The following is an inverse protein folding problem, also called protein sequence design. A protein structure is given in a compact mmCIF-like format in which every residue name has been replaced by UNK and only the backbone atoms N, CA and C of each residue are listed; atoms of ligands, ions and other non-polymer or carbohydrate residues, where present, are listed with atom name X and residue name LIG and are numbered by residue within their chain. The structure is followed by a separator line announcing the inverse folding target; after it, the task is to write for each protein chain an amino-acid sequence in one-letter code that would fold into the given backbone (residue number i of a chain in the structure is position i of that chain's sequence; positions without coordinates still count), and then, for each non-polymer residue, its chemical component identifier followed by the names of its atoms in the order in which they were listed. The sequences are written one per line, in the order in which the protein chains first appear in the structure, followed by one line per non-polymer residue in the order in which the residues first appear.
data_IF_669308120660
#
_entry.id   IF_669308120660
#
_cell.length_a   1.000
_cell.length_b   1.000
_cell.length_c   1.000
_cell.angle_alpha   90.00
_cell.angle_beta   90.00
_cell.angle_gamma   90.00
#
_symmetry.space_group_name_H-M   'P 1'
#
loop_
_entity.id
_entity.type
_entity.pdbx_description
1 polymer ?
#
# COMPACT_ATOMS: atom_id res chain seq x y z
N UNK A 1 -2.10 -5.35 5.22
CA UNK A 1 -2.23 -5.94 3.70
C UNK A 1 -3.29 -5.22 3.37
N UNK A 2 -3.40 -4.91 2.08
CA UNK A 2 -5.02 -4.44 1.43
C UNK A 2 -4.86 -4.49 -0.04
N UNK A 3 -5.98 -5.07 -0.58
CA UNK A 3 -5.79 -5.99 -1.77
C UNK A 3 -7.23 -5.30 -2.39
N UNK A 4 -7.35 -4.74 -3.48
CA UNK A 4 -8.58 -4.10 -4.37
C UNK A 4 -8.16 -4.51 -5.55
N UNK A 5 -9.77 -4.42 -6.45
CA UNK A 5 -9.89 -4.72 -7.89
C UNK A 5 -9.93 -3.72 -8.09
N UNK A 6 -9.75 -3.24 -9.12
CA UNK A 6 -9.77 -1.81 -10.50
C UNK A 6 -10.71 -2.33 -11.81
N UNK A 7 -12.21 -2.05 -11.88
CA UNK A 7 -12.53 -2.76 -13.15
C UNK A 7 -11.98 -1.21 -14.23
N UNK A 8 -12.43 -1.67 -15.40
CA UNK A 8 -12.14 -1.07 -17.13
C UNK A 8 -12.22 0.76 -16.96
N UNK A 9 -13.32 1.31 -15.84
CA UNK A 9 -14.00 2.35 -15.96
C UNK A 9 -12.72 2.93 -14.56
N UNK A 10 -12.09 2.49 -14.15
CA UNK A 10 -11.25 3.27 -12.91
C UNK A 10 -11.88 2.62 -10.89
N UNK A 11 -12.83 2.27 -11.44
CA UNK A 11 -13.81 2.13 -10.08
C UNK A 11 -13.19 0.47 -9.26
N UNK A 12 -12.93 0.92 -7.87
CA UNK A 12 -12.36 0.25 -7.31
C UNK A 12 -13.15 -0.71 -6.15
N UNK A 13 -13.00 -1.98 -5.89
CA UNK A 13 -13.73 -2.87 -4.99
C UNK A 13 -13.13 -3.43 -3.77
N UNK A 14 -12.94 -3.44 -2.75
CA UNK A 14 -12.45 -4.20 -1.41
C UNK A 14 -12.47 -5.39 -2.26
N UNK A 15 -11.61 -6.79 -1.73
CA UNK A 15 -11.12 -8.01 -2.34
C UNK A 15 -10.92 -8.63 -0.84
N UNK A 16 -9.62 -8.00 -0.11
CA UNK A 16 -8.80 -8.55 0.96
C UNK A 16 -8.03 -7.44 1.80
N UNK A 17 -8.31 -7.58 3.11
CA UNK A 17 -7.46 -7.00 4.13
C UNK A 17 -7.20 -7.46 5.43
N UNK A 18 -5.97 -7.50 5.72
CA UNK A 18 -5.38 -8.41 7.17
C UNK A 18 -4.01 -7.80 7.34
N UNK A 19 -3.98 -8.06 8.45
CA UNK A 19 -2.75 -7.83 9.24
C UNK A 19 -1.86 -8.86 9.73
N UNK A 20 -0.51 -8.76 8.63
CA UNK A 20 0.34 -9.95 8.44
C UNK A 20 1.26 -9.94 10.12
N UNK A 21 0.75 -11.00 11.42
CA UNK A 21 1.28 -10.50 12.32
C UNK A 21 2.23 -11.42 12.17
N UNK A 22 3.55 -10.95 12.60
CA UNK A 22 5.35 -11.02 12.74
C UNK A 22 5.37 -11.26 14.00
N UNK A 23 4.55 -10.96 15.45
CA UNK A 23 5.16 -10.88 17.03
C UNK A 23 4.64 -12.46 17.07
N UNK A 24 5.32 -13.07 18.19
CA UNK A 24 5.39 -14.45 18.02
C UNK A 24 6.42 -15.00 17.16
N UNK A 25 7.06 -14.79 16.34
CA UNK A 25 8.64 -15.37 15.56
C UNK A 25 9.35 -14.69 16.37
N UNK A 26 10.72 -15.80 16.13
CA UNK A 26 11.57 -15.42 17.18
C UNK A 26 12.29 -14.29 16.92
N UNK A 27 13.73 -14.07 16.47
CA UNK A 27 14.56 -12.64 16.27
C UNK A 27 14.35 -12.00 14.83
N UNK A 28 14.72 -11.11 15.11
CA UNK A 28 13.95 -9.85 14.11
C UNK A 28 14.49 -10.59 12.59
N UNK A 29 15.51 -11.51 12.04
CA UNK A 29 15.58 -12.09 11.07
C UNK A 29 14.74 -12.97 10.66
N UNK A 30 13.87 -14.00 11.43
CA UNK A 30 13.04 -14.99 11.21
C UNK A 30 11.71 -14.22 11.28
N UNK A 31 11.67 -12.88 11.83
CA UNK A 31 9.90 -12.21 11.51
C UNK A 31 10.18 -11.56 9.71
N UNK A 32 11.39 -11.03 9.43
CA UNK A 32 11.85 -10.36 8.18
C UNK A 32 11.25 -11.98 6.83
N UNK A 33 11.63 -13.24 7.63
CA UNK A 33 11.16 -14.29 6.76
C UNK A 33 10.09 -14.57 6.27
N UNK A 34 9.05 -14.57 7.89
CA UNK A 34 7.91 -14.62 7.71
C UNK A 34 6.79 -13.86 6.83
N UNK A 35 7.14 -12.56 7.20
CA UNK A 35 7.15 -11.21 6.33
C UNK A 35 7.49 -11.55 5.07
N UNK A 36 8.11 -11.85 4.69
CA UNK A 36 8.82 -12.49 3.09
C UNK A 36 7.68 -13.59 2.46
N UNK A 37 8.01 -14.27 3.24
CA UNK A 37 6.53 -15.83 3.05
C UNK A 37 5.42 -15.83 3.09
N UNK A 38 4.49 -15.18 3.60
CA UNK A 38 3.40 -14.32 4.25
C UNK A 38 3.17 -13.54 2.69
N UNK A 39 3.88 -12.81 2.65
CA UNK A 39 3.86 -11.89 1.14
C UNK A 39 3.48 -12.67 0.11
N UNK A 40 4.25 -13.46 -0.16
CA UNK A 40 4.60 -14.85 -1.27
C UNK A 40 3.04 -15.32 -1.37
N UNK A 41 2.57 -15.96 -0.31
CA UNK A 41 1.51 -16.37 0.01
C UNK A 41 0.09 -15.57 -0.54
N UNK A 42 0.02 -15.03 -0.33
CA UNK A 42 -0.93 -13.34 -0.65
C UNK A 42 -0.99 -13.31 -1.95
N UNK A 43 0.27 -13.12 -2.46
CA UNK A 43 0.45 -13.06 -3.59
C UNK A 43 0.11 -14.30 -5.15
N UNK A 44 0.16 -15.25 -4.23
CA UNK A 44 0.44 -16.83 -4.98
C UNK A 44 -1.89 -16.65 -4.88
N UNK A 45 -2.44 -16.40 -3.81
CA UNK A 45 -3.80 -16.22 -3.23
C UNK A 45 -4.56 -15.08 -4.07
N UNK A 46 -4.33 -14.18 -4.14
CA UNK A 46 -5.18 -13.33 -5.04
C UNK A 46 -4.72 -13.04 -6.28
N UNK A 47 -3.30 -13.38 -6.75
CA UNK A 47 -2.77 -13.09 -7.97
C UNK A 47 -2.51 -11.64 -8.35
N UNK A 48 -1.75 -10.26 -7.53
CA UNK A 48 -2.27 -9.06 -7.70
C UNK A 48 -1.42 -8.57 -9.39
N UNK A 49 -1.73 -7.65 -10.15
CA UNK A 49 -1.04 -7.15 -11.18
C UNK A 49 0.36 -6.35 -10.76
N UNK A 50 0.32 -5.64 -9.82
CA UNK A 50 1.55 -4.60 -9.16
C UNK A 50 0.77 -4.43 -8.19
N UNK A 51 1.84 -3.95 -7.41
CA UNK A 51 2.34 -3.91 -5.82
C UNK A 51 2.30 -1.99 -5.45
N UNK A 52 1.80 -1.69 -4.84
CA UNK A 52 1.95 -0.30 -3.96
C UNK A 52 2.18 -0.22 -2.79
N UNK A 53 3.39 0.51 -2.34
CA UNK A 53 3.62 1.03 -1.00
C UNK A 53 4.07 1.86 -0.67
N UNK A 54 4.11 2.23 0.42
CA UNK A 54 4.25 3.81 1.33
C UNK A 54 5.95 3.93 1.48
N UNK A 55 6.17 4.84 1.05
CA UNK A 55 7.57 5.77 0.76
C UNK A 55 7.77 5.69 2.27
N UNK A 56 8.75 5.31 3.06
CA UNK A 56 9.38 5.64 3.89
C UNK A 56 10.56 7.21 4.19
N UNK A 57 9.60 7.64 5.22
CA UNK A 57 10.71 8.77 5.45
C UNK A 57 11.75 8.55 6.75
N UNK A 58 12.81 9.41 6.86
CA UNK A 58 13.20 9.24 8.04
C UNK A 58 12.60 9.78 9.15
N UNK A 59 12.29 9.66 10.17
CA UNK A 59 10.93 9.49 11.45
C UNK A 59 12.80 10.23 12.32
N UNK A 60 12.22 10.24 13.50
CA UNK A 60 12.89 10.81 14.75
C UNK A 60 14.29 9.86 15.18
N UNK A 61 13.91 8.24 15.46
CA UNK A 61 14.67 7.59 15.41
C UNK A 61 15.09 6.80 14.62
N UNK A 62 16.85 6.38 14.28
CA UNK A 62 17.26 5.75 13.36
C UNK A 62 17.05 4.15 13.38
N UNK A 63 17.24 3.90 14.38
CA UNK A 63 16.68 2.62 14.68
C UNK A 63 15.38 1.96 14.20
N UNK A 64 14.43 2.95 14.40
CA UNK A 64 12.73 2.69 14.15
C UNK A 64 12.92 2.67 12.78
N UNK A 65 13.83 3.38 11.83
CA UNK A 65 13.93 4.02 10.44
C UNK A 65 14.50 2.82 9.67
N UNK A 66 15.78 2.39 10.41
CA UNK A 66 16.62 1.04 9.88
C UNK A 66 15.80 -0.65 10.02
N UNK A 67 14.65 -0.43 11.26
CA UNK A 67 14.20 -1.87 10.95
C UNK A 67 12.78 -1.83 10.35
N UNK A 68 12.08 -0.33 10.08
CA UNK A 68 11.15 -0.62 8.73
C UNK A 68 11.96 -0.61 7.54
N UNK A 69 13.06 0.26 7.40
CA UNK A 69 13.43 -0.10 5.92
C UNK A 69 13.80 -1.42 5.43
N UNK A 70 14.20 -2.52 6.31
CA UNK A 70 14.62 -3.74 6.33
C UNK A 70 12.97 -4.79 6.18
N UNK A 71 12.11 -4.20 6.85
CA UNK A 71 10.78 -5.26 6.79
C UNK A 71 10.05 -4.38 5.14
N UNK A 72 10.45 -3.04 4.60
CA UNK A 72 9.92 -2.65 3.53
C UNK A 72 10.79 -3.54 1.90
N UNK A 73 12.18 -3.71 2.62
CA UNK A 73 13.21 -4.27 1.75
C UNK A 73 12.09 -5.28 1.59
N UNK A 74 12.61 -6.05 2.37
CA UNK A 74 11.56 -7.92 2.05
C UNK A 74 10.35 -7.72 1.46
N UNK A 75 9.54 -6.33 1.71
CA UNK A 75 8.01 -6.62 0.70
C UNK A 75 7.88 -6.00 -0.32
N UNK A 76 9.30 -5.58 -1.14
CA UNK A 76 9.82 -5.28 -2.04
C UNK A 76 10.29 -6.21 -2.97
N UNK A 77 11.24 -7.17 -2.47
CA UNK A 77 11.75 -8.29 -2.26
C UNK A 77 10.40 -9.63 -3.09
N UNK A 78 9.84 -9.50 -2.27
CA UNK A 78 8.41 -10.70 -2.13
C UNK A 78 7.75 -10.18 -3.74
N UNK A 79 7.53 -8.67 -3.97
CA UNK A 79 6.62 -8.60 -5.03
C UNK A 79 7.56 -8.68 -6.36
N UNK A 80 8.87 -8.53 -6.26
CA UNK A 80 9.82 -8.34 -7.75
C UNK A 80 9.98 -9.78 -7.57
N UNK A 81 10.41 -10.63 -7.05
CA UNK A 81 10.86 -12.44 -7.20
C UNK A 81 9.17 -12.66 -7.71
N UNK A 82 8.49 -12.38 -7.82
CA UNK A 82 6.95 -12.42 -8.88
C UNK A 82 7.04 -11.65 -9.78
N UNK A 83 7.81 -11.03 -10.36
CA UNK A 83 7.74 -9.91 -11.24
C UNK A 83 6.80 -9.00 -11.37
N UNK A 84 5.69 -8.68 -10.43
CA UNK A 84 5.43 -7.14 -9.81
C UNK A 84 5.82 -6.19 -10.44
N UNK A 85 5.26 -5.21 -10.43
CA UNK A 85 5.46 -3.63 -10.96
C UNK A 85 5.22 -3.67 -9.46
N UNK A 86 6.78 -2.57 -8.95
CA UNK A 86 6.33 -2.15 -7.30
C UNK A 86 6.17 -0.14 -7.70
N UNK A 87 5.25 -0.13 -7.07
CA UNK A 87 4.60 1.50 -6.90
C UNK A 87 5.30 1.73 -5.67
N UNK A 88 5.35 3.46 -5.40
CA UNK A 88 5.94 3.72 -4.19
C UNK A 88 4.84 5.61 -4.23
N UNK A 89 4.44 5.75 -2.99
CA UNK A 89 3.90 6.62 -2.55
C UNK A 89 4.23 7.22 -1.14
N UNK A 90 4.28 8.39 -1.76
CA UNK A 90 5.10 9.54 -0.15
C UNK A 90 3.10 9.50 0.79
N UNK A 91 3.63 9.70 1.92
CA UNK A 91 2.02 10.11 3.22
C UNK A 91 1.08 11.13 2.47
N UNK A 92 1.76 12.10 1.77
CA UNK A 92 1.42 13.23 1.69
C UNK A 92 0.60 12.83 0.15
N UNK A 93 1.27 12.19 -0.51
CA UNK A 93 0.22 11.68 -1.67
C UNK A 93 -0.60 11.24 -1.55
N UNK A 94 -0.47 9.93 -0.47
CA UNK A 94 -1.26 8.92 -0.10
C UNK A 94 -2.87 10.11 0.47
N UNK A 95 -2.97 11.34 1.15
CA UNK A 95 -3.67 11.58 1.81
C UNK A 95 -4.68 12.97 0.92
N UNK A 96 -3.23 13.10 -0.31
CA UNK A 96 -4.00 13.79 -1.31
C UNK A 96 -4.81 13.06 -2.05
N UNK A 97 -4.97 11.94 -2.31
CA UNK A 97 -5.05 11.23 -3.22
C UNK A 97 -6.83 10.50 -2.82
N UNK A 98 -6.91 10.21 -1.28
CA UNK A 98 -7.95 9.97 -0.64
C UNK A 98 -8.59 10.71 -0.04
N UNK A 99 -8.29 11.69 0.37
CA UNK A 99 -9.12 13.00 1.22
C UNK A 99 -9.17 14.06 0.45
N UNK A 100 -8.10 14.81 -0.68
CA UNK A 100 -7.82 15.22 -1.00
C UNK A 100 -7.25 16.44 -0.82
N UNK A 101 -6.25 16.49 0.55
CA UNK A 101 -5.68 17.33 1.21
C UNK A 101 -4.53 16.20 1.69
N UNK A 102 -3.12 16.54 1.22
CA UNK A 102 -1.87 16.21 1.67
C UNK A 102 -1.56 16.46 2.89
N UNK A 103 -2.21 17.83 4.46
CA UNK A 103 -2.14 17.50 5.32
C UNK A 103 -3.15 16.97 6.22
N UNK A 104 -4.42 15.72 5.66
CA UNK A 104 -5.16 15.62 6.36
C UNK A 104 -4.70 14.45 7.26
N UNK A 105 -5.73 14.82 8.49
CA UNK A 105 -5.49 13.52 9.73
C UNK A 105 -5.70 11.86 9.23
N UNK A 106 -5.11 11.18 9.83
CA UNK A 106 -5.52 9.75 9.66
C UNK A 106 -7.04 9.51 9.67
N UNK A 107 -7.23 9.36 10.96
CA UNK A 107 -8.85 9.45 10.84
C UNK A 107 -9.61 9.63 9.71
N UNK A 108 -9.53 11.01 9.05
CA UNK A 108 -10.02 11.52 7.91
C UNK A 108 -9.58 10.35 6.42
N UNK A 109 -8.69 10.01 6.24
CA UNK A 109 -8.06 8.78 5.17
C UNK A 109 -8.89 7.41 5.64
N UNK A 110 -8.94 6.96 6.84
CA UNK A 110 -9.88 5.72 7.20
C UNK A 110 -10.73 6.13 6.99
N UNK A 111 -11.90 6.89 7.60
CA UNK A 111 -12.92 7.29 6.89
C UNK A 111 -13.35 7.41 5.62
N UNK A 112 -12.66 7.96 4.48
CA UNK A 112 -12.72 8.34 3.37
C UNK A 112 -12.42 6.76 2.68
N UNK A 113 -11.57 5.92 2.96
CA UNK A 113 -11.27 4.63 2.80
C UNK A 113 -12.54 3.74 2.58
N UNK A 114 -13.23 3.67 4.17
CA UNK A 114 -14.38 2.70 4.33
C UNK A 114 -15.19 3.73 3.01
N UNK A 115 -15.59 4.71 2.91
CA UNK A 115 -16.55 5.09 1.86
C UNK A 115 -16.00 4.78 0.49
N UNK A 116 -15.08 4.60 -0.31
CA UNK A 116 -14.79 4.48 -1.27
C UNK A 116 -14.84 3.05 -1.65
N UNK A 117 -14.29 2.57 -0.69
CA UNK A 117 -14.57 0.55 -0.50
C UNK A 117 -16.14 0.06 -0.46
N UNK A 118 -17.05 0.83 -0.02
CA UNK A 118 -18.27 0.48 0.80
C UNK A 118 -18.17 -0.21 1.95
N UNK A 119 -16.93 -0.46 2.59
CA UNK A 119 -16.53 -1.08 3.71
C UNK A 119 -17.63 -0.83 4.93
N UNK A 120 -18.19 -1.15 6.13
CA UNK A 120 -18.70 -1.13 7.22
C UNK A 120 -18.13 -0.61 8.19
N UNK A 121 -18.32 -0.19 9.34
CA UNK A 121 -17.76 -0.31 10.67
C UNK A 121 -15.98 0.21 10.56
N UNK A 122 -15.40 0.47 11.69
CA UNK A 122 -14.22 0.81 11.90
C UNK A 122 -13.13 -0.09 11.37
N UNK A 123 -12.54 0.05 10.77
CA UNK A 123 -11.38 -0.19 9.68
C UNK A 123 -9.91 -0.38 11.40
N UNK A 124 -9.36 -1.19 11.32
CA UNK A 124 -8.13 -1.38 11.72
C UNK A 124 -7.20 -0.15 11.26
N UNK A 125 -6.27 0.74 11.60
CA UNK A 125 -5.49 1.91 11.48
C UNK A 125 -4.69 0.88 10.36
N UNK A 126 -3.78 -0.20 10.58
CA UNK A 126 -2.81 -0.73 9.52
C UNK A 126 -3.79 -1.05 8.14
N UNK A 127 -5.05 -1.61 8.17
CA UNK A 127 -5.53 -1.94 7.00
C UNK A 127 -5.94 -0.90 6.47
N UNK A 128 -6.42 0.41 6.78
CA UNK A 128 -7.30 1.65 5.96
C UNK A 128 -6.03 1.96 5.58
N UNK A 129 -4.43 2.25 6.32
CA UNK A 129 -3.27 2.80 5.38
C UNK A 129 -2.94 1.75 4.19
N UNK A 130 -2.86 0.54 4.77
CA UNK A 130 -2.66 -0.20 3.56
C UNK A 130 -3.75 -0.39 2.47
N UNK A 131 -5.03 0.14 2.56
CA UNK A 131 -5.83 0.07 1.44
C UNK A 131 -5.98 1.97 0.83
N UNK A 132 -5.91 2.77 1.58
CA UNK A 132 -5.24 3.99 1.12
C UNK A 132 -4.49 3.89 -0.02
N UNK A 133 -3.27 3.38 0.29
CA UNK A 133 -1.98 3.07 -0.92
C UNK A 133 -2.24 2.49 -2.08
N UNK A 134 -3.27 1.29 -2.01
CA UNK A 134 -3.47 0.32 -3.04
C UNK A 134 -4.71 2.08 -3.80
N UNK A 135 -5.50 2.16 -3.52
CA UNK A 135 -6.53 3.13 -4.08
C UNK A 135 -5.72 4.35 -4.32
N UNK A 136 -4.73 5.11 -3.59
CA UNK A 136 -3.69 6.16 -4.55
C UNK A 136 -3.35 5.45 -5.91
N UNK A 137 -2.52 4.52 -5.98
CA UNK A 137 -2.25 3.68 -7.08
C UNK A 137 -3.41 3.46 -8.11
N UNK A 138 -4.17 2.94 -7.91
CA UNK A 138 -5.65 3.12 -8.82
C UNK A 138 -5.95 4.58 -8.97
N UNK A 139 -5.82 5.48 -8.57
CA UNK A 139 -6.55 6.69 -9.13
C UNK A 139 -5.03 7.19 -9.73
N UNK A 140 -4.18 7.28 -9.10
CA UNK A 140 -2.43 7.51 -10.49
C UNK A 140 -2.81 6.71 -11.82
N UNK A 141 -2.74 5.66 -11.44
CA UNK A 141 -3.21 4.71 -12.86
C UNK A 141 -4.17 4.87 -13.89
N UNK A 142 -5.52 5.13 -13.48
CA UNK A 142 -6.55 5.51 -14.05
C UNK A 142 -6.53 6.88 -14.96
N UNK A 143 -6.01 8.18 -13.81
CA UNK A 143 -4.69 9.57 -14.13
C UNK A 143 -3.94 8.87 -15.37
N UNK A 144 -3.10 8.31 -15.50
CA UNK A 144 -1.91 8.00 -16.29
C UNK A 144 -2.58 7.07 -17.65
N UNK A 145 -3.38 6.37 -17.66
CA UNK A 145 -4.05 6.14 -18.84
C UNK A 145 -4.83 6.88 -19.38
N UNK A 146 -5.87 8.08 -18.88
CA UNK A 146 -6.15 9.09 -19.47
C UNK A 146 -5.68 9.69 -20.18
N UNK A 147 -4.30 10.07 -19.60
CA UNK A 147 -3.22 11.49 -20.26
C UNK A 147 -2.24 10.12 -21.09
N UNK A 148 -2.25 9.11 -21.23
CA UNK A 148 -1.43 8.51 -22.32
C UNK A 148 -0.14 8.40 -21.59
N UNK A 149 0.69 8.72 -20.57
CA UNK A 149 1.95 8.83 -19.56
C UNK A 149 1.77 7.47 -19.20
N UNK A 150 3.26 7.21 -18.58
CA UNK A 150 3.77 6.79 -17.15
C UNK A 150 3.14 6.83 -16.10
N UNK A 151 2.80 6.06 -15.14
CA UNK A 151 2.44 6.14 -13.72
C UNK A 151 3.69 7.09 -13.34
N UNK A 152 4.36 7.17 -13.29
CA UNK A 152 5.32 7.86 -12.65
C UNK A 152 5.33 9.16 -13.87
N UNK A 153 5.07 9.65 -14.58
CA UNK A 153 4.94 10.81 -15.79
C UNK A 153 3.78 11.70 -14.91
N UNK A 154 2.61 10.73 -15.31
CA UNK A 154 1.23 11.39 -14.66
C UNK A 154 1.24 12.32 -13.01
N UNK A 155 2.17 11.46 -12.00
CA UNK A 155 1.90 12.16 -11.18
C UNK A 155 3.89 12.45 -10.37
N UNK A 156 4.48 12.74 -11.62
CA UNK A 156 5.74 13.77 -11.47
C UNK A 156 5.11 15.03 -11.81
N UNK A 157 4.79 15.88 -10.58
CA UNK A 157 4.72 17.42 -10.02
C UNK A 157 5.94 17.62 -9.91
N UNK A 158 7.55 18.26 -10.64
CA UNK A 158 8.31 18.88 -10.16
C UNK A 158 8.16 20.05 -9.04
#
# INVERSE_FOLDING_TARGET
MGIIDVDAAGRTRHVHHAPLLLLGEGDFALRLKRLLLGLDALIEEYRPQEVAIERVFMGKSADAALKLGHARGAAICAAVLRELPVHEYAAKEIKLAVVGKGAAEKQQVQHMVGLMLSLTGKLQADAADALAVAITHAHVRATAQRLGVSTQQAWSRK
#
